data_IF_100111288843
#
_entry.id   IF_100111288843
#
_cell.length_a   1.000
_cell.length_b   1.000
_cell.length_c   1.000
_cell.angle_alpha   90.00
_cell.angle_beta   90.00
_cell.angle_gamma   90.00
#
_symmetry.space_group_name_H-M   'P 1'
#
loop_
_entity.id
_entity.type
_entity.pdbx_description
1 polymer ?
#
# COMPACT_ATOMS: atom_id res chain seq x y z
N UNK A 1 -34.17 8.35 2.00
CA UNK A 1 -33.72 7.47 0.40
C UNK A 1 -33.07 7.73 -0.46
N UNK A 2 -31.35 7.26 0.43
CA UNK A 2 -30.46 7.45 -0.37
C UNK A 2 -29.99 6.27 -1.04
N UNK A 3 -29.52 5.89 -1.90
CA UNK A 3 -28.88 5.06 -2.96
C UNK A 3 -27.37 4.04 -2.43
N UNK A 4 -27.17 3.42 -2.04
CA UNK A 4 -26.54 2.12 -1.64
C UNK A 4 -25.62 2.27 -2.93
N UNK A 5 -24.31 2.51 -3.46
CA UNK A 5 -23.88 1.85 -3.99
C UNK A 5 -23.77 0.85 -4.64
N UNK A 6 -23.83 -0.15 -5.50
CA UNK A 6 -24.15 -1.46 -6.08
C UNK A 6 -22.99 -2.24 -5.85
N UNK A 7 -23.63 -2.79 -4.99
CA UNK A 7 -22.86 -4.89 -4.77
C UNK A 7 -22.42 -5.15 -6.17
N UNK A 8 -20.85 -5.14 -6.30
CA UNK A 8 -20.47 -5.84 -7.16
C UNK A 8 -20.50 -7.09 -7.46
N UNK A 9 -21.33 -7.72 -7.54
CA UNK A 9 -22.18 -8.96 -7.77
C UNK A 9 -20.93 -10.16 -8.11
N UNK A 10 -20.09 -10.81 -7.42
CA UNK A 10 -19.34 -11.91 -7.73
C UNK A 10 -20.04 -13.30 -8.24
N UNK A 11 -20.73 -13.00 -9.07
CA UNK A 11 -21.47 -14.57 -9.72
C UNK A 11 -20.16 -15.19 -10.11
N UNK A 12 -19.61 -16.52 -9.25
CA UNK A 12 -19.20 -17.53 -9.28
C UNK A 12 -20.39 -18.62 -10.48
N UNK A 13 -20.57 -18.43 -11.56
CA UNK A 13 -21.11 -19.15 -12.52
C UNK A 13 -20.07 -20.22 -12.96
N UNK A 14 -20.68 -21.39 -11.72
CA UNK A 14 -20.08 -23.06 -12.06
C UNK A 14 -20.89 -23.30 -12.78
N UNK A 15 -21.13 -23.32 -14.27
CA UNK A 15 -21.96 -23.65 -15.01
C UNK A 15 -21.14 -24.90 -15.50
N UNK A 16 -21.33 -26.13 -15.97
CA UNK A 16 -21.28 -27.15 -16.17
C UNK A 16 -20.59 -27.06 -17.93
N UNK A 17 -19.19 -26.62 -18.02
CA UNK A 17 -18.42 -26.18 -19.04
C UNK A 17 -17.29 -25.24 -18.81
N UNK A 18 -16.35 -25.54 -17.65
CA UNK A 18 -15.56 -24.38 -17.31
C UNK A 18 -14.42 -23.43 -17.76
N UNK A 19 -15.17 -22.01 -17.47
CA UNK A 19 -14.03 -20.95 -17.85
C UNK A 19 -13.09 -21.22 -16.57
N UNK A 20 -12.39 -21.30 -17.57
CA UNK A 20 -10.25 -21.44 -16.58
C UNK A 20 -10.66 -20.09 -15.95
N UNK A 21 -10.82 -19.50 -15.33
CA UNK A 21 -10.57 -18.08 -13.83
C UNK A 21 -9.24 -17.95 -13.85
N UNK A 22 -8.71 -17.02 -14.72
CA UNK A 22 -7.45 -16.89 -14.83
C UNK A 22 -7.33 -15.53 -13.83
N UNK A 23 -8.07 -14.86 -13.09
CA UNK A 23 -7.86 -13.69 -12.63
C UNK A 23 -9.28 -13.60 -11.11
N UNK A 24 -8.89 -13.49 -10.00
CA UNK A 24 -10.39 -13.42 -9.11
C UNK A 24 -10.08 -12.43 -7.94
N UNK A 25 -10.90 -11.20 -7.86
CA UNK A 25 -10.82 -10.17 -7.32
C UNK A 25 -12.39 -10.27 -6.10
N UNK A 26 -12.20 -10.28 -5.13
CA UNK A 26 -12.88 -10.69 -4.14
C UNK A 26 -12.96 -9.58 -2.72
N UNK A 27 -13.77 -10.11 -1.80
CA UNK A 27 -13.40 -9.42 -0.05
C UNK A 27 -13.22 -10.65 0.55
N UNK A 28 -12.49 -10.48 1.81
CA UNK A 28 -12.24 -11.57 2.66
C UNK A 28 -13.58 -11.99 3.36
N UNK A 29 -14.26 -10.98 3.10
CA UNK A 29 -16.18 -11.32 3.96
C UNK A 29 -16.63 -12.51 3.10
N UNK A 30 -16.52 -12.68 1.58
CA UNK A 30 -16.87 -13.26 0.73
C UNK A 30 -15.82 -14.99 1.26
N UNK A 31 -14.79 -14.77 0.80
CA UNK A 31 -14.46 -15.99 1.28
C UNK A 31 -14.06 -16.91 2.19
N UNK A 32 -13.95 -15.71 3.34
CA UNK A 32 -14.21 -16.75 4.62
C UNK A 32 -14.74 -17.76 4.56
N UNK A 33 -16.61 -17.89 4.64
CA UNK A 33 -17.43 -18.98 4.16
C UNK A 33 -16.91 -19.70 3.02
N UNK A 34 -16.06 -19.47 2.21
CA UNK A 34 -15.75 -20.33 1.22
C UNK A 34 -14.26 -20.50 0.30
N UNK A 35 -13.16 -20.19 1.43
CA UNK A 35 -12.16 -20.14 0.89
C UNK A 35 -11.72 -21.62 0.47
N UNK A 36 -12.08 -22.51 1.23
CA UNK A 36 -11.62 -24.34 0.73
C UNK A 36 -12.16 -24.30 -0.90
N UNK A 37 -12.98 -23.53 -1.74
CA UNK A 37 -13.15 -23.73 -3.10
C UNK A 37 -11.99 -22.93 -4.22
N UNK A 38 -11.16 -22.44 -3.64
CA UNK A 38 -10.03 -21.97 -3.89
C UNK A 38 -9.23 -23.09 -4.37
N UNK A 39 -8.98 -24.30 -4.54
CA UNK A 39 -8.35 -25.47 -4.49
C UNK A 39 -8.96 -25.99 -6.25
N UNK A 40 -10.13 -25.56 -6.43
CA UNK A 40 -10.90 -25.79 -7.56
C UNK A 40 -10.28 -24.49 -8.56
N UNK A 41 -9.37 -23.41 -8.34
CA UNK A 41 -9.07 -22.34 -9.10
C UNK A 41 -7.76 -23.04 -10.20
N UNK A 42 -7.60 -24.07 -10.28
CA UNK A 42 -6.33 -24.63 -10.63
C UNK A 42 -5.55 -23.90 -11.79
N UNK A 43 -5.68 -22.60 -12.84
CA UNK A 43 -5.65 -21.96 -13.53
C UNK A 43 -5.36 -20.27 -13.42
N UNK A 44 -5.62 -20.32 -11.75
CA UNK A 44 -5.88 -18.90 -11.38
C UNK A 44 -4.27 -18.70 -11.37
N UNK A 45 -3.85 -17.28 -11.88
CA UNK A 45 -2.86 -16.75 -11.77
C UNK A 45 -2.73 -14.87 -11.36
N UNK A 46 -4.01 -14.34 -11.06
CA UNK A 46 -4.36 -13.11 -10.73
C UNK A 46 -5.29 -13.12 -9.43
N UNK A 47 -4.57 -12.95 -8.06
CA UNK A 47 -5.60 -13.28 -7.07
C UNK A 47 -5.87 -11.90 -6.31
N UNK A 48 -6.67 -11.13 -6.44
CA UNK A 48 -7.01 -9.51 -5.15
C UNK A 48 -8.32 -9.87 -4.33
N UNK A 49 -7.57 -9.60 -3.35
CA UNK A 49 -8.43 -9.40 -2.10
C UNK A 49 -8.47 -8.32 -1.19
N UNK A 50 -9.64 -7.51 -1.19
CA UNK A 50 -9.90 -6.51 0.20
C UNK A 50 -10.26 -6.91 1.26
N UNK A 51 -9.17 -6.88 1.92
CA UNK A 51 -9.53 -7.43 3.45
C UNK A 51 -10.10 -6.09 4.59
N UNK A 52 -10.91 -5.34 4.55
CA UNK A 52 -11.34 -4.62 4.67
C UNK A 52 -12.15 -5.61 6.48
N UNK A 53 -12.79 -6.14 6.31
CA UNK A 53 -13.65 -7.16 7.50
C UNK A 53 -12.63 -7.55 8.08
N UNK A 54 -11.11 -7.60 8.17
CA UNK A 54 -10.49 -8.57 8.85
C UNK A 54 -9.46 -7.57 9.63
N UNK A 55 -9.49 -8.05 11.12
CA UNK A 55 -8.54 -7.21 11.95
C UNK A 55 -7.04 -7.50 12.09
N UNK A 56 -6.24 -6.94 12.85
CA UNK A 56 -5.02 -7.12 13.25
C UNK A 56 -4.84 -8.57 13.83
N UNK A 57 -6.24 -9.34 14.36
CA UNK A 57 -5.64 -10.52 14.88
C UNK A 57 -6.45 -11.71 14.17
N UNK A 58 -6.70 -11.30 12.95
CA UNK A 58 -7.33 -12.06 12.11
C UNK A 58 -7.11 -12.33 10.41
N UNK A 59 -6.39 -11.37 10.06
CA UNK A 59 -5.76 -11.01 8.76
C UNK A 59 -4.31 -12.24 8.28
N UNK A 60 -3.55 -12.32 9.30
CA UNK A 60 -2.72 -13.58 9.41
C UNK A 60 -3.36 -15.24 8.79
N UNK A 61 -4.17 -15.32 9.56
CA UNK A 61 -4.68 -16.50 10.08
C UNK A 61 -5.32 -16.87 8.19
N UNK A 62 -6.73 -15.85 8.07
CA UNK A 62 -7.00 -15.81 7.02
C UNK A 62 -6.26 -16.00 5.96
N UNK A 63 -5.25 -15.01 5.93
CA UNK A 63 -3.83 -15.05 4.48
C UNK A 63 -3.76 -16.51 4.71
N UNK A 64 -3.03 -17.42 5.39
CA UNK A 64 -2.87 -18.49 5.61
C UNK A 64 -3.59 -19.73 4.96
N UNK A 65 -5.00 -19.55 5.74
CA UNK A 65 -6.01 -20.45 4.50
C UNK A 65 -5.97 -20.23 3.26
N UNK A 66 -6.10 -18.97 2.93
CA UNK A 66 -6.14 -18.36 1.13
C UNK A 66 -5.25 -19.42 0.70
N UNK A 67 -3.76 -18.82 1.16
CA UNK A 67 -2.75 -20.30 0.20
C UNK A 67 -2.83 -20.99 0.58
N UNK A 68 -2.76 -21.81 1.45
CA UNK A 68 -3.34 -22.94 1.91
C UNK A 68 -3.97 -23.83 0.76
N UNK A 69 -5.44 -22.88 0.56
CA UNK A 69 -6.22 -23.76 -0.59
C UNK A 69 -6.35 -23.20 -1.97
N UNK A 70 -5.27 -22.38 -2.18
CA UNK A 70 -4.63 -22.16 -3.60
C UNK A 70 -4.09 -23.37 -3.89
N UNK A 71 -2.88 -23.61 -3.04
CA UNK A 71 -1.79 -24.72 -3.23
C UNK A 71 -1.75 -25.57 -2.93
N UNK A 72 -3.04 -26.08 -2.44
CA UNK A 72 -3.88 -27.31 -2.15
C UNK A 72 -3.60 -28.33 -3.35
N UNK A 73 -2.47 -29.47 -2.84
CA UNK A 73 -2.16 -30.51 -4.34
C UNK A 73 -3.80 -31.62 -4.83
N UNK A 74 -4.48 -31.23 -5.91
CA UNK A 74 -5.85 -32.47 -6.08
C UNK A 74 -4.88 -32.96 -7.20
N UNK A 75 -5.05 -34.02 -6.69
CA UNK A 75 -5.35 -35.38 -8.05
C UNK A 75 -5.90 -35.26 -9.25
N UNK A 76 -4.73 -35.09 -10.24
CA UNK A 76 -4.85 -34.85 -11.69
C UNK A 76 -5.05 -33.07 -12.48
N UNK A 77 -4.92 -32.49 -11.42
CA UNK A 77 -4.69 -30.78 -12.00
C UNK A 77 -2.99 -30.43 -11.85
N UNK A 78 -2.63 -29.85 -13.21
CA UNK A 78 -1.45 -29.28 -13.33
C UNK A 78 -1.81 -27.66 -12.27
N UNK A 79 -1.53 -26.89 -11.29
CA UNK A 79 -1.45 -25.77 -11.01
C UNK A 79 -0.75 -24.56 -11.27
N UNK A 80 -1.26 -24.20 -11.95
CA UNK A 80 -0.61 -22.51 -12.44
C UNK A 80 0.04 -21.66 -11.43
N UNK A 81 1.23 -21.55 -11.79
CA UNK A 81 1.72 -20.82 -9.99
C UNK A 81 0.86 -18.90 -10.45
N UNK A 82 0.57 -18.80 -9.81
CA UNK A 82 0.16 -17.27 -9.32
C UNK A 82 1.51 -16.03 -9.64
N UNK A 83 0.80 -15.37 -9.91
CA UNK A 83 2.00 -14.18 -10.77
C UNK A 83 1.83 -12.93 -10.33
N UNK A 84 0.40 -12.67 -9.88
CA UNK A 84 -0.11 -10.99 -9.34
C UNK A 84 -1.02 -11.62 -7.93
N UNK A 85 -0.55 -10.69 -7.26
CA UNK A 85 -1.25 -10.90 -5.72
C UNK A 85 -1.50 -9.44 -5.36
N UNK A 86 -2.82 -9.22 -5.02
CA UNK A 86 -3.07 -7.89 -4.28
C UNK A 86 -3.77 -8.08 -3.37
N UNK A 87 -3.79 -7.23 -2.13
CA UNK A 87 -4.35 -7.26 -0.83
C UNK A 87 -4.56 -5.84 -0.12
N UNK A 88 -5.90 -5.40 -0.64
CA UNK A 88 -5.95 -4.17 0.09
C UNK A 88 -6.35 -4.16 1.41
N UNK A 89 -6.73 -2.75 2.28
CA UNK A 89 -7.40 -2.69 3.29
C UNK A 89 -6.75 -3.25 4.34
N UNK A 90 -5.69 -3.89 4.05
CA UNK A 90 -4.78 -4.54 5.38
C UNK A 90 -4.76 -4.06 6.39
N UNK A 91 -4.95 -4.70 7.36
CA UNK A 91 -4.63 -4.39 9.01
C UNK A 91 -3.47 -3.46 9.32
N UNK A 92 -2.55 -4.57 8.77
CA UNK A 92 -0.71 -3.85 9.06
C UNK A 92 -0.18 -4.55 8.00
N UNK A 93 0.93 -4.19 7.11
CA UNK A 93 1.60 -5.10 6.58
C UNK A 93 3.15 -5.33 7.83
N UNK A 94 3.16 -6.43 7.39
CA UNK A 94 4.63 -7.17 8.72
C UNK A 94 5.17 -8.13 7.92
N UNK A 95 6.85 -8.21 8.24
CA UNK A 95 7.66 -9.15 8.44
C UNK A 95 6.97 -10.64 7.75
N UNK A 96 6.16 -11.28 9.27
CA UNK A 96 5.15 -12.61 9.19
C UNK A 96 4.59 -12.86 7.93
N UNK A 97 3.79 -11.52 7.42
CA UNK A 97 2.65 -11.29 6.15
C UNK A 97 3.42 -11.11 5.06
N UNK A 98 4.84 -10.99 5.03
CA UNK A 98 5.79 -10.83 3.41
C UNK A 98 6.33 -12.27 3.65
N UNK A 99 6.82 -12.69 4.76
CA UNK A 99 7.48 -13.66 4.84
C UNK A 99 6.33 -15.08 4.54
N UNK A 100 5.26 -15.05 5.24
CA UNK A 100 4.39 -16.04 4.76
C UNK A 100 3.88 -15.98 2.79
N UNK A 101 3.97 -14.53 2.24
CA UNK A 101 3.43 -14.46 0.89
C UNK A 101 4.65 -14.95 0.17
N UNK A 102 5.99 -14.47 0.51
CA UNK A 102 7.32 -15.14 -0.28
C UNK A 102 7.50 -16.76 -0.42
N UNK A 103 7.25 -17.09 0.74
CA UNK A 103 7.40 -18.50 0.88
C UNK A 103 5.95 -19.41 0.16
N UNK A 104 5.28 -18.81 -0.33
CA UNK A 104 3.99 -19.78 -0.90
C UNK A 104 3.95 -19.56 -2.62
N UNK A 105 4.48 -18.35 -2.61
CA UNK A 105 4.36 -17.82 -4.33
C UNK A 105 5.52 -17.58 -4.37
N UNK A 106 6.24 -18.25 -4.76
CA UNK A 106 7.52 -18.32 -5.41
C UNK A 106 7.49 -17.44 -6.73
N UNK A 107 6.39 -17.33 -7.40
CA UNK A 107 5.97 -16.93 -9.20
C UNK A 107 6.05 -15.88 -9.32
N UNK A 108 5.79 -15.29 -8.24
CA UNK A 108 4.86 -13.61 -8.43
C UNK A 108 6.01 -12.61 -9.20
N UNK A 109 5.36 -12.33 -9.87
CA UNK A 109 5.66 -11.20 -11.05
C UNK A 109 5.46 -9.55 -9.56
N UNK A 110 4.08 -9.57 -9.75
CA UNK A 110 3.47 -8.49 -9.24
C UNK A 110 2.96 -8.85 -7.78
N UNK A 111 3.54 -8.00 -7.03
CA UNK A 111 2.70 -7.78 -5.54
C UNK A 111 2.43 -6.53 -4.91
N UNK A 112 1.00 -6.48 -4.81
CA UNK A 112 0.91 -5.18 -4.14
C UNK A 112 -0.05 -5.34 -3.07
N UNK A 113 0.77 -5.24 -1.58
CA UNK A 113 0.12 -4.71 -0.34
C UNK A 113 0.20 -3.30 -0.08
N UNK A 114 -1.69 -3.47 0.30
CA UNK A 114 -1.94 -1.96 0.73
C UNK A 114 -2.82 -2.03 2.17
N UNK A 115 -2.45 -0.96 3.16
CA UNK A 115 -3.31 -0.11 4.29
C UNK A 115 -4.27 1.14 4.40
N UNK A 116 -3.23 2.16 3.57
CA UNK A 116 -3.98 3.09 3.19
C UNK A 116 -5.16 3.29 2.37
N UNK A 117 -6.11 2.26 2.19
CA UNK A 117 -7.53 2.32 1.52
C UNK A 117 -8.47 2.48 3.08
N UNK A 118 -7.84 1.90 3.82
CA UNK A 118 -9.16 2.28 5.35
C UNK A 118 -9.35 3.66 5.56
N UNK A 119 -7.83 4.76 5.29
CA UNK A 119 -8.10 5.82 5.58
C UNK A 119 -9.44 6.51 5.25
N UNK A 120 -10.06 7.53 6.16
CA UNK A 120 -11.43 7.90 5.96
C UNK A 120 -11.48 9.50 5.54
N UNK A 121 -11.01 9.47 4.13
CA UNK A 121 -10.51 11.24 3.89
C UNK A 121 -11.98 11.80 4.06
N UNK A 122 -13.12 11.21 3.99
CA UNK A 122 -14.54 11.77 3.35
C UNK A 122 -15.77 12.29 4.67
N UNK A 123 -15.18 11.99 5.77
CA UNK A 123 -15.99 12.47 6.88
C UNK A 123 -15.51 13.28 7.21
N UNK A 124 -15.21 13.58 9.00
CA UNK A 124 -14.44 14.62 9.73
C UNK A 124 -13.31 14.31 10.09
N UNK A 125 -12.30 15.12 10.67
CA UNK A 125 -11.00 14.81 11.38
C UNK A 125 -11.23 13.96 12.37
N UNK A 126 -12.50 13.72 13.14
CA UNK A 126 -12.88 13.06 14.80
C UNK A 126 -12.35 11.48 13.78
N UNK A 127 -13.56 11.16 12.33
CA UNK A 127 -14.00 9.45 12.22
C UNK A 127 -12.32 9.65 11.52
N UNK A 128 -11.71 10.54 10.81
CA UNK A 128 -10.13 10.25 10.54
C UNK A 128 -9.24 9.56 11.51
N UNK A 129 -9.09 10.22 12.65
CA UNK A 129 -8.37 10.00 13.56
C UNK A 129 -8.86 8.32 14.39
N UNK A 130 -9.94 8.02 14.67
CA UNK A 130 -10.38 6.73 15.10
C UNK A 130 -10.14 5.99 14.50
N UNK A 131 -10.32 6.01 13.16
CA UNK A 131 -10.17 5.10 12.04
C UNK A 131 -8.62 4.89 11.97
N UNK A 132 -7.76 6.28 12.14
CA UNK A 132 -6.52 5.95 11.19
C UNK A 132 -5.69 4.99 12.80
N UNK A 133 -6.21 4.75 13.71
CA UNK A 133 -5.62 4.37 14.89
C UNK A 133 -6.23 2.74 14.88
N UNK A 134 -7.35 2.59 14.17
CA UNK A 134 -7.32 1.08 13.69
C UNK A 134 -6.88 -0.18 13.09
N UNK A 135 -5.45 0.73 12.82
CA UNK A 135 -4.86 -0.11 11.38
C UNK A 135 -3.29 0.70 11.60
N UNK A 136 -2.68 0.16 10.86
CA UNK A 136 -0.60 0.48 10.86
C UNK A 136 -1.03 1.06 9.53
N UNK A 137 -0.42 2.51 9.40
CA UNK A 137 -0.16 3.10 8.24
C UNK A 137 0.91 3.65 7.80
N UNK A 138 1.70 3.75 9.03
CA UNK A 138 2.79 4.30 9.48
C UNK A 138 3.33 3.90 10.48
N UNK A 139 4.60 2.74 9.98
CA UNK A 139 4.53 1.45 11.10
C UNK A 139 6.23 2.35 11.41
N UNK A 140 6.39 3.29 11.48
CA UNK A 140 7.66 4.14 11.89
C UNK A 140 6.99 5.33 12.72
N UNK A 141 7.35 5.29 13.97
CA UNK A 141 8.53 4.49 14.73
C UNK A 141 8.69 3.30 15.36
N UNK A 142 7.30 2.56 15.52
CA UNK A 142 6.80 1.70 16.85
C UNK A 142 7.31 0.54 16.25
N UNK A 143 6.95 0.22 15.25
CA UNK A 143 7.26 -0.94 14.91
C UNK A 143 8.96 -1.51 14.03
N UNK A 144 9.41 0.28 13.70
CA UNK A 144 10.67 -0.07 12.98
C UNK A 144 11.13 1.52 13.20
N UNK A 145 12.64 1.14 14.12
CA UNK A 145 13.53 2.32 14.16
C UNK A 145 13.26 3.29 13.12
N UNK A 146 13.44 3.00 11.79
CA UNK A 146 13.69 4.34 10.62
C UNK A 146 12.75 3.56 9.35
N UNK A 147 12.64 4.38 8.20
CA UNK A 147 11.95 3.70 6.85
C UNK A 147 13.74 3.19 6.19
N UNK A 148 14.77 3.17 6.52
CA UNK A 148 15.95 2.50 6.31
C UNK A 148 15.77 0.40 6.80
N UNK A 149 15.33 1.12 7.79
CA UNK A 149 15.43 -0.52 9.07
C UNK A 149 14.22 -1.10 8.20
N UNK A 150 13.07 -0.77 8.04
CA UNK A 150 11.93 -1.47 7.62
C UNK A 150 12.14 -1.55 6.36
N UNK A 151 12.83 -0.91 5.25
CA UNK A 151 13.33 -1.15 3.91
C UNK A 151 14.01 -2.44 3.96
N UNK A 152 14.83 -2.77 5.33
CA UNK A 152 16.32 -3.76 4.94
C UNK A 152 15.20 -5.16 5.31
N UNK A 153 14.52 -5.13 6.55
CA UNK A 153 13.45 -6.23 6.82
C UNK A 153 12.71 -6.51 5.65
N UNK A 154 11.94 -5.78 5.42
CA UNK A 154 10.87 -6.32 4.60
C UNK A 154 11.05 -6.78 3.23
N UNK A 155 12.09 -5.99 2.76
CA UNK A 155 13.21 -6.61 1.35
C UNK A 155 13.73 -7.88 1.39
N UNK A 156 14.60 -8.50 2.96
CA UNK A 156 15.12 -9.47 3.22
C UNK A 156 13.81 -10.32 2.99
N UNK A 157 12.70 -10.17 3.56
CA UNK A 157 11.13 -11.04 3.77
C UNK A 157 10.66 -11.45 2.36
N UNK A 158 11.12 -10.73 1.45
CA UNK A 158 10.44 -10.48 0.17
C UNK A 158 11.49 -11.17 -1.01
N UNK A 159 12.82 -10.85 -0.53
CA UNK A 159 13.95 -11.59 -1.20
C UNK A 159 13.80 -12.70 -1.78
N UNK A 160 12.89 -13.94 -1.64
CA UNK A 160 12.76 -15.33 -1.89
C UNK A 160 12.08 -14.86 -3.65
N UNK A 161 11.19 -14.02 -3.78
CA UNK A 161 10.54 -13.62 -4.84
C UNK A 161 11.40 -13.36 -5.81
N UNK A 162 12.35 -14.26 -6.79
CA UNK A 162 12.75 -14.04 -7.82
C UNK A 162 12.67 -13.38 -9.14
N UNK A 163 11.31 -13.51 -9.24
CA UNK A 163 10.60 -12.99 -10.91
C UNK A 163 9.84 -11.81 -10.20
N UNK A 164 10.00 -11.18 -8.95
CA UNK A 164 9.18 -9.88 -8.70
C UNK A 164 9.77 -8.85 -9.06
N UNK A 165 9.12 -8.04 -10.50
CA UNK A 165 9.26 -6.79 -11.02
C UNK A 165 8.55 -5.90 -10.94
N UNK A 166 7.51 -5.89 -10.07
CA UNK A 166 6.21 -4.44 -9.31
C UNK A 166 5.81 -4.89 -7.81
N UNK A 167 6.33 -3.98 -7.03
CA UNK A 167 5.69 -3.78 -5.75
C UNK A 167 5.32 -2.73 -5.46
N UNK A 168 4.04 -3.01 -4.92
CA UNK A 168 3.20 -1.76 -4.10
C UNK A 168 3.43 -2.14 -2.70
N UNK A 169 3.59 -1.07 -1.99
CA UNK A 169 3.71 -1.22 -0.72
C UNK A 169 2.55 0.76 -0.20
N UNK A 170 1.89 -0.11 0.27
CA UNK A 170 0.99 1.06 0.72
C UNK A 170 0.52 1.37 2.08
N UNK A 171 1.55 1.77 2.44
CA UNK A 171 2.33 2.49 3.93
C UNK A 171 2.58 3.81 3.59
N UNK A 172 2.89 4.42 4.73
CA UNK A 172 3.91 6.05 4.66
C UNK A 172 4.65 5.28 5.20
N UNK A 173 6.07 6.04 4.64
CA UNK A 173 7.41 6.72 4.99
C UNK A 173 7.65 7.28 6.11
N UNK A 174 7.01 8.05 6.38
CA UNK A 174 6.81 9.18 7.49
C UNK A 174 6.48 8.56 8.90
N UNK A 175 6.75 9.44 9.70
CA UNK A 175 6.48 9.20 11.45
C UNK A 175 4.78 9.40 11.45
N UNK A 176 3.81 8.49 12.21
CA UNK A 176 3.08 8.70 12.59
C UNK A 176 2.61 10.00 12.73
N UNK A 177 3.83 10.61 13.56
CA UNK A 177 3.43 12.12 14.67
C UNK A 177 3.28 13.06 13.64
N UNK A 178 3.44 12.71 12.02
CA UNK A 178 3.38 13.84 10.74
C UNK A 178 1.45 14.12 10.20
N UNK A 179 1.22 12.76 11.04
CA UNK A 179 -0.21 12.73 10.66
C UNK A 179 -0.68 13.12 11.52
N UNK A 180 -0.51 12.98 12.69
CA UNK A 180 -1.16 13.72 14.24
C UNK A 180 -0.91 15.44 14.21
N UNK A 181 0.01 15.49 13.66
CA UNK A 181 0.39 16.98 13.22
C UNK A 181 -0.37 18.24 12.67
N UNK A 182 -0.73 17.04 11.24
CA UNK A 182 -2.10 17.16 10.31
C UNK A 182 -3.00 17.68 11.20
N UNK A 183 -3.54 16.43 11.65
CA UNK A 183 -5.00 16.45 12.43
C UNK A 183 -5.14 17.51 13.80
N UNK A 184 -4.01 17.92 14.33
CA UNK A 184 -3.72 19.02 15.23
C UNK A 184 -3.83 19.99 14.80
N UNK A 185 -3.52 20.72 13.28
CA UNK A 185 -3.68 21.68 12.99
C UNK A 185 -4.99 22.02 12.75
N UNK A 186 -5.74 21.21 11.99
CA UNK A 186 -6.78 20.79 11.27
C UNK A 186 -7.99 21.18 12.20
N UNK A 187 -7.90 20.44 13.86
CA UNK A 187 -8.81 20.88 14.81
C UNK A 187 -9.01 22.69 14.85
N UNK A 188 -8.45 23.48 14.56
CA UNK A 188 -8.48 24.94 14.46
C UNK A 188 -9.32 25.01 13.16
N UNK A 189 -9.86 24.31 12.44
CA UNK A 189 -10.75 24.89 10.83
C UNK A 189 -11.70 23.72 10.58
N UNK A 190 -12.50 23.88 12.20
CA UNK A 190 -13.13 22.96 12.20
C UNK A 190 -14.54 22.10 11.28
N UNK A 191 -14.39 22.80 9.90
CA UNK A 191 -15.35 22.03 9.13
C UNK A 191 -15.50 21.57 7.84
N UNK A 192 -14.20 21.34 7.42
CA UNK A 192 -14.43 20.29 6.72
C UNK A 192 -13.15 18.76 6.63
N UNK A 193 -13.76 18.23 5.84
CA UNK A 193 -13.14 16.72 5.29
C UNK A 193 -11.46 16.92 4.82
N UNK A 194 -10.40 16.04 5.90
CA UNK A 194 -9.08 15.85 4.98
C UNK A 194 -8.97 16.31 3.84
N UNK A 195 -9.54 15.79 2.89
CA UNK A 195 -9.36 16.05 1.75
C UNK A 195 -9.62 17.70 1.18
N UNK A 196 -10.01 18.44 1.68
CA UNK A 196 -10.34 19.59 1.55
C UNK A 196 -9.81 20.73 2.70
N UNK A 197 -8.64 20.17 3.10
CA UNK A 197 -7.54 21.15 4.39
C UNK A 197 -6.51 21.83 3.41
N UNK A 198 -7.18 23.27 3.83
CA UNK A 198 -6.50 24.37 3.00
C UNK A 198 -4.96 24.40 3.17
N UNK A 199 -4.98 24.36 4.81
CA UNK A 199 -3.37 24.34 4.59
C UNK A 199 -2.31 23.22 4.48
N UNK A 200 -2.86 21.76 4.31
CA UNK A 200 -2.30 20.73 3.82
C UNK A 200 -2.34 20.88 2.03
N UNK A 201 -2.79 21.28 1.46
CA UNK A 201 -3.33 21.93 0.11
C UNK A 201 -2.16 23.28 -0.41
N UNK A 202 -1.98 23.58 0.83
CA UNK A 202 -0.99 24.81 1.17
C UNK A 202 0.63 24.26 1.12
N UNK A 203 0.50 23.87 2.16
CA UNK A 203 1.94 23.12 2.36
C UNK A 203 2.78 22.30 1.40
N UNK A 204 2.07 21.88 0.18
CA UNK A 204 2.64 21.27 -0.94
C UNK A 204 3.21 22.34 -2.02
N UNK A 205 2.74 23.68 -1.44
CA UNK A 205 3.30 24.85 -2.40
C UNK A 205 3.67 26.26 -1.43
N UNK A 206 4.09 25.92 -0.45
CA UNK A 206 4.36 27.03 0.73
C UNK A 206 5.31 26.82 1.58
N UNK A 207 6.80 26.88 1.14
CA UNK A 207 7.68 27.04 2.29
C UNK A 207 7.15 27.89 3.64
N UNK A 208 7.40 27.89 5.07
CA UNK A 208 6.60 28.41 5.67
C UNK A 208 6.90 30.04 5.69
N UNK A 209 5.56 30.70 5.70
CA UNK A 209 5.23 32.14 6.24
C UNK A 209 5.58 32.07 7.75
N UNK A 210 6.36 32.66 8.39
CA UNK A 210 6.68 33.28 9.63
C UNK A 210 5.62 34.61 10.02
N UNK A 211 4.16 34.13 10.63
CA UNK A 211 3.46 34.98 10.70
C UNK A 211 4.53 36.21 11.78
N UNK A 212 4.37 37.44 11.50
CA UNK A 212 5.36 38.18 11.91
C UNK A 212 4.57 39.08 13.15
N UNK A 213 4.01 38.84 13.59
CA UNK A 213 3.22 39.59 14.66
C UNK A 213 3.25 39.31 16.46
N UNK A 214 4.27 39.10 16.60
CA UNK A 214 4.76 39.27 18.15
C UNK A 214 5.78 40.32 18.29
N UNK A 215 5.68 41.74 18.92
CA UNK A 215 6.71 42.36 19.52
C UNK A 215 8.20 42.30 20.11
N UNK A 216 8.74 43.14 19.82
CA UNK A 216 10.34 43.45 20.43
C UNK A 216 10.87 42.53 21.48
N UNK A 217 12.00 42.47 21.16
CA UNK A 217 13.04 41.94 22.34
C UNK A 217 13.50 40.30 22.39
N UNK A 218 13.90 39.90 21.20
CA UNK A 218 15.31 38.96 21.77
C UNK A 218 16.06 38.68 20.78
N UNK A 219 17.62 38.19 20.93
CA UNK A 219 18.27 38.36 19.85
C UNK A 219 18.59 36.84 19.35
N UNK A 220 18.92 36.76 17.97
CA UNK A 220 19.27 36.53 17.00
C UNK A 220 19.21 34.56 16.51
N UNK A 221 18.18 35.11 15.25
CA UNK A 221 18.10 33.81 14.44
C UNK A 221 18.88 33.16 14.06
N UNK A 222 18.67 31.78 14.50
CA UNK A 222 19.39 30.69 14.01
C UNK A 222 18.49 30.69 12.86
N UNK A 223 18.39 30.87 11.85
CA UNK A 223 18.28 29.58 11.07
C UNK A 223 18.86 28.27 10.97
N UNK A 224 17.67 27.73 11.58
CA UNK A 224 17.67 26.05 10.76
C UNK A 224 17.22 25.94 9.84
N UNK A 225 18.33 25.35 8.73
CA UNK A 225 17.74 24.89 7.76
C UNK A 225 16.24 24.08 7.58
N UNK A 226 15.15 24.87 7.51
CA UNK A 226 13.66 24.36 7.06
C UNK A 226 13.79 23.36 5.75
N UNK A 227 14.54 22.71 5.81
CA UNK A 227 14.17 20.96 4.96
C UNK A 227 12.88 21.17 4.19
N UNK A 228 12.91 21.47 3.18
CA UNK A 228 11.11 20.95 2.43
C UNK A 228 11.23 19.42 2.79
N UNK A 229 9.86 19.17 3.35
CA UNK A 229 9.24 17.95 3.96
C UNK A 229 8.75 17.17 2.48
N UNK A 230 8.66 17.93 1.69
CA UNK A 230 8.29 16.80 0.53
C UNK A 230 10.22 16.17 -0.40
N UNK A 231 10.59 17.36 -0.03
CA UNK A 231 12.05 17.07 -0.37
C UNK A 231 12.80 15.47 0.49
N UNK A 232 12.56 15.71 1.71
CA UNK A 232 12.71 14.75 2.92
C UNK A 232 12.03 13.65 2.44
N UNK A 233 10.72 13.28 2.31
CA UNK A 233 9.90 12.44 1.57
C UNK A 233 10.34 11.61 0.58
N UNK A 234 10.83 12.28 -0.28
CA UNK A 234 11.41 11.87 -1.94
C UNK A 234 12.56 10.79 -1.42
N UNK A 235 13.53 11.98 -0.56
CA UNK A 235 14.73 11.11 -0.08
C UNK A 235 14.57 10.03 0.61
N UNK A 236 13.91 9.78 1.60
CA UNK A 236 13.34 8.63 2.15
C UNK A 236 12.91 7.74 1.19
N UNK A 237 11.70 7.69 0.52
CA UNK A 237 11.57 7.08 -0.75
C UNK A 237 12.44 6.70 -1.30
N UNK A 238 13.40 7.14 -1.98
CA UNK A 238 14.42 7.10 -2.29
C UNK A 238 15.66 6.16 -2.08
N UNK A 239 15.88 6.24 -0.82
CA UNK A 239 16.84 5.66 -0.02
C UNK A 239 15.99 4.20 0.25
N UNK A 240 14.67 4.31 0.97
CA UNK A 240 13.79 2.75 0.76
C UNK A 240 14.28 1.44 -0.65
N UNK A 241 13.76 2.31 -1.17
CA UNK A 241 13.61 2.01 -2.65
C UNK A 241 15.33 1.46 -2.95
N UNK A 242 15.79 2.27 -3.09
CA UNK A 242 17.98 1.58 -3.41
C UNK A 242 17.40 0.30 -2.69
N UNK A 243 17.26 0.07 -1.39
CA UNK A 243 17.51 -0.81 -0.34
C UNK A 243 16.73 -2.12 -1.11
N UNK A 244 15.41 -2.51 -1.18
CA UNK A 244 14.81 -3.01 -1.86
C UNK A 244 15.68 -3.33 -3.33
N UNK A 245 15.82 -2.22 -4.54
CA UNK A 245 16.57 -2.41 -5.43
C UNK A 245 17.97 -3.63 -5.44
N UNK A 246 18.61 -3.00 -3.80
CA UNK A 246 19.60 -4.14 -4.05
C UNK A 246 19.25 -5.56 -3.23
N UNK A 247 18.54 -5.82 -2.74
CA UNK A 247 18.01 -7.13 -2.07
C UNK A 247 17.13 -8.05 -3.11
N UNK A 248 16.37 -7.35 -3.81
CA UNK A 248 15.64 -7.99 -4.90
C UNK A 248 15.77 -7.53 -6.50
N UNK A 249 16.57 -8.58 -6.77
CA UNK A 249 16.92 -7.91 -8.27
C UNK A 249 16.54 -7.98 -9.42
N UNK A 250 15.30 -8.72 -9.13
CA UNK A 250 14.46 -8.62 -10.51
C UNK A 250 13.68 -7.51 -10.56
N UNK A 251 13.53 -6.72 -9.43
CA UNK A 251 12.68 -5.35 -9.14
C UNK A 251 13.14 -4.21 -10.20
N UNK A 252 12.15 -3.88 -10.73
CA UNK A 252 12.23 -2.40 -11.85
C UNK A 252 11.55 -1.72 -11.50
N UNK A 253 10.26 -1.85 -10.72
CA UNK A 253 9.20 -1.04 -10.27
C UNK A 253 8.71 -0.89 -8.76
N UNK A 254 9.14 0.52 -8.27
CA UNK A 254 8.57 0.34 -6.49
C UNK A 254 7.67 1.44 -6.61
N UNK A 255 5.89 1.15 -5.49
CA UNK A 255 5.33 2.48 -5.16
C UNK A 255 5.75 2.32 -3.91
N UNK A 256 4.78 3.56 -3.16
CA UNK A 256 4.40 4.04 -1.97
C UNK A 256 3.64 4.53 -1.81
N UNK A 257 2.59 4.55 -0.88
CA UNK A 257 1.87 5.63 -0.15
C UNK A 257 2.01 6.62 0.19
N UNK A 258 2.04 7.89 -0.27
CA UNK A 258 2.83 8.99 -0.22
C UNK A 258 1.68 10.35 0.61
N UNK A 259 1.69 10.89 1.14
CA UNK A 259 0.87 12.15 1.90
C UNK A 259 1.10 13.22 0.47
N UNK A 260 2.06 13.63 -0.51
CA UNK A 260 2.22 14.40 -1.06
C UNK A 260 2.17 13.93 -2.66
N UNK A 261 1.98 12.52 -2.82
CA UNK A 261 1.58 11.93 -4.34
C UNK A 261 0.67 13.07 -4.72
N UNK A 262 1.11 12.67 -6.47
CA UNK A 262 -0.63 12.68 -7.17
C UNK A 262 -1.23 11.23 -7.39
N UNK A 263 -2.46 11.47 -6.88
CA UNK A 263 -3.44 10.54 -7.49
C UNK A 263 -3.01 9.88 -8.47
N UNK A 264 -1.93 9.36 -8.28
CA UNK A 264 -2.12 8.45 -10.33
C UNK A 264 -2.55 7.43 -10.70
N UNK A 265 -3.42 7.44 -11.72
CA UNK A 265 -3.81 7.38 -12.23
C UNK A 265 -3.56 5.46 -13.04
N UNK A 266 -2.08 5.20 -12.93
CA UNK A 266 -1.27 4.21 -14.07
C UNK A 266 -1.78 3.33 -13.53
N UNK A 267 -2.48 2.82 -14.96
CA UNK A 267 -2.83 0.95 -15.09
C UNK A 267 -1.95 0.33 -15.17
N UNK A 268 -2.54 -0.65 -14.33
CA UNK A 268 -2.18 -1.93 -14.07
C UNK A 268 -3.20 -2.70 -15.75
N UNK A 269 -2.23 -2.78 -16.89
CA UNK A 269 -2.61 -3.33 -17.91
C UNK A 269 -2.59 -5.32 -17.81
N UNK A 270 -2.98 -5.58 -16.96
CA UNK A 270 -3.58 -6.80 -17.03
C UNK A 270 -5.15 -7.12 -17.37
N UNK A 271 -5.31 -6.94 -19.12
CA UNK A 271 -6.74 -7.14 -19.58
C UNK A 271 -7.61 -6.92 -18.49
N UNK A 272 -8.31 -5.37 -18.14
CA UNK A 272 -9.10 -5.60 -17.65
C UNK A 272 -9.38 -3.94 -17.29
N UNK A 273 -10.80 -3.14 -17.51
CA UNK A 273 -10.32 -1.83 -17.03
C UNK A 273 -10.14 -1.18 -15.87
N UNK A 274 -9.25 -0.30 -15.83
CA UNK A 274 -8.81 0.42 -14.44
C UNK A 274 -10.18 0.68 -13.35
N UNK A 275 -10.45 0.14 -12.60
CA UNK A 275 -11.44 0.64 -11.24
C UNK A 275 -10.61 1.20 -10.58
N UNK A 276 -10.02 2.58 -11.01
CA UNK A 276 -9.21 3.53 -10.15
C UNK A 276 -9.83 3.05 -8.73
N UNK A 277 -9.05 2.52 -7.77
CA UNK A 277 -9.52 2.56 -6.52
C UNK A 277 -8.83 3.62 -5.75
N UNK A 278 -9.61 4.69 -5.92
CA UNK A 278 -9.94 6.03 -5.40
C UNK A 278 -9.42 5.95 -3.57
N UNK A 279 -9.84 5.01 -3.10
CA UNK A 279 -9.77 4.79 -1.69
C UNK A 279 -8.61 5.21 -1.48
N UNK A 280 -7.02 4.81 -2.10
CA UNK A 280 -5.93 4.71 -1.25
C UNK A 280 -5.25 6.14 -1.35
N UNK A 281 -4.37 6.72 -0.47
CA UNK A 281 -3.94 7.20 -0.62
C UNK A 281 -3.17 7.97 -1.52
N UNK A 282 -2.29 8.81 -2.41
CA UNK A 282 -1.76 8.67 -3.37
C UNK A 282 -0.60 8.46 -3.25
N UNK A 283 -0.09 7.82 -4.78
CA UNK A 283 1.38 7.13 -4.73
C UNK A 283 1.85 7.79 -5.28
N UNK A 284 3.70 7.27 -5.06
CA UNK A 284 4.88 7.78 -5.87
C UNK A 284 5.24 6.61 -5.96
N UNK A 285 5.93 6.57 -7.27
CA UNK A 285 6.43 5.33 -8.45
C UNK A 285 8.45 5.55 -8.56
N UNK A 286 9.03 4.53 -7.93
CA UNK A 286 10.20 4.91 -8.39
C UNK A 286 10.27 3.31 -9.31
N UNK A 287 11.75 4.36 -10.10
CA UNK A 287 11.53 3.25 -11.46
C UNK A 287 13.29 2.58 -11.17
N UNK A 288 13.48 1.62 -11.16
CA UNK A 288 14.49 1.06 -11.08
C UNK A 288 15.44 0.43 -12.29
N UNK A 289 16.48 0.69 -12.67
CA UNK A 289 17.55 0.23 -13.88
C UNK A 289 18.97 -0.01 -13.20
N UNK A 290 19.32 -1.21 -14.11
CA UNK A 290 20.71 -1.48 -13.43
C UNK A 290 21.53 -1.71 -15.24
N UNK A 291 22.58 -1.29 -14.75
CA UNK A 291 23.46 -1.20 -15.87
C UNK A 291 24.58 -1.54 -15.19
N UNK A 292 25.38 -2.09 -15.95
CA UNK A 292 26.78 -1.98 -16.28
C UNK A 292 27.39 -2.43 -14.05
N UNK A 293 26.80 -3.27 -13.31
CA UNK A 293 26.66 -3.52 -11.67
C UNK A 293 26.29 -2.20 -10.66
N UNK A 294 25.80 -1.38 -11.47
CA UNK A 294 25.24 -0.10 -10.78
C UNK A 294 23.49 -0.21 -10.64
N UNK A 295 22.85 0.62 -9.90
CA UNK A 295 21.91 0.99 -9.45
C UNK A 295 21.44 2.14 -9.91
N UNK A 296 20.31 2.31 -10.34
CA UNK A 296 19.66 4.06 -10.62
C UNK A 296 18.43 3.64 -10.48
N UNK A 297 17.95 4.91 -9.80
CA UNK A 297 16.89 5.12 -9.34
C UNK A 297 16.24 6.52 -9.79
N UNK A 298 14.99 6.84 -10.00
CA UNK A 298 14.21 8.26 -10.54
C UNK A 298 12.43 7.67 -10.31
N UNK A 299 12.09 9.01 -10.51
CA UNK A 299 10.52 8.94 -10.32
C UNK A 299 9.61 8.78 -12.15
N UNK A 300 10.74 8.87 -12.54
CA UNK A 300 9.93 8.81 -14.01
C UNK A 300 10.38 7.30 -14.99
N UNK A 301 9.88 7.30 -15.68
CA UNK A 301 9.74 5.68 -16.65
C UNK A 301 10.79 5.98 -17.71
N UNK A 302 11.40 4.96 -17.62
CA UNK A 302 12.64 4.90 -18.66
C UNK A 302 12.63 5.33 -20.15
#
# INVERSE_FOLDING_TARGET
MNSTPIDSQTYIYAVRGIPVVRALRTNSRTLSFNYMRLDSLTRLQSFSVDMDNEGLSTQHLLMKKFLKYLYRPTTGSLHFALTALKLTSLARIDVPLLRLISKNTPALVHLHVSCTERLWYECCWNCYTDNAECFIHSPIPDMFIDADDLARQFSLALKPLTKLTHLHMGIFLTQESYLYEHVAHARYEQSYPPDECDVCTKTTLQTPFIDSDLSDDHPQNNALDILDPAAEMEAIELRASLIFAKNIRSLTRISWSSWLGQRSSVDWKGEEEPTVDTRGAPNTTIWIRRHAGRVRLRSAPW
#
